data_IF_452888029954
#
_entry.id   IF_452888029954
#
_cell.length_a   1.000
_cell.length_b   1.000
_cell.length_c   1.000
_cell.angle_alpha   90.00
_cell.angle_beta   90.00
_cell.angle_gamma   90.00
#
_symmetry.space_group_name_H-M   'P 1'
#
loop_
_entity.id
_entity.type
_entity.pdbx_description
1 polymer ?
#
# COMPACT_ATOMS: atom_id res chain seq x y z
N UNK A 1 12.54 15.78 8.21
CA UNK A 1 11.80 15.37 9.56
C UNK A 1 12.07 14.46 10.52
N UNK A 2 11.91 15.01 11.68
CA UNK A 2 11.83 13.94 12.73
C UNK A 2 10.65 13.35 12.35
N UNK A 3 9.68 12.04 13.34
CA UNK A 3 8.53 11.86 13.34
C UNK A 3 7.61 12.53 13.45
N UNK A 4 7.83 13.71 14.66
CA UNK A 4 6.89 14.60 14.88
C UNK A 4 7.03 15.80 14.49
N UNK A 5 7.26 15.81 13.57
CA UNK A 5 7.76 17.12 12.08
C UNK A 5 6.25 16.54 10.91
N UNK A 6 6.28 15.21 11.07
CA UNK A 6 5.23 14.66 10.43
C UNK A 6 3.60 14.79 10.73
N UNK A 7 3.97 14.40 12.13
CA UNK A 7 2.50 14.00 12.88
C UNK A 7 2.58 13.92 14.21
N UNK A 8 1.30 14.86 15.52
CA UNK A 8 1.33 14.63 16.45
C UNK A 8 0.69 13.86 16.79
N UNK A 9 0.49 12.93 17.63
CA UNK A 9 -0.80 12.19 18.59
C UNK A 9 -1.86 12.43 18.31
N UNK A 10 -2.15 13.50 18.65
CA UNK A 10 -3.75 14.43 18.95
C UNK A 10 -4.00 14.90 17.27
N UNK A 11 -3.30 14.80 16.25
CA UNK A 11 -3.80 14.40 14.81
C UNK A 11 -4.21 13.26 14.12
N UNK A 12 -3.47 12.77 14.82
CA UNK A 12 -4.10 10.45 14.64
C UNK A 12 -5.84 10.19 14.74
N UNK A 13 -5.99 9.73 13.39
CA UNK A 13 -7.48 9.24 13.32
C UNK A 13 -7.58 7.79 13.40
N UNK A 14 -8.13 6.86 13.87
CA UNK A 14 -8.63 5.72 13.93
C UNK A 14 -9.22 5.41 12.93
N UNK A 15 -8.53 4.69 11.73
CA UNK A 15 -9.93 3.69 10.45
C UNK A 15 -9.49 2.17 10.71
N UNK A 16 -10.56 1.80 10.40
CA UNK A 16 -11.11 0.35 10.31
C UNK A 16 -10.62 0.40 8.79
N UNK A 17 -9.70 -0.62 8.18
CA UNK A 17 -9.77 -1.06 7.03
C UNK A 17 -9.85 -2.27 6.62
N UNK A 18 -10.43 -2.23 5.70
CA UNK A 18 -9.33 -3.76 5.27
C UNK A 18 -8.43 -4.22 4.29
N UNK A 19 -7.33 -4.86 4.55
CA UNK A 19 -6.52 -5.22 3.82
C UNK A 19 -6.44 -6.17 2.98
N UNK A 20 -6.05 -6.55 1.60
CA UNK A 20 -6.03 -7.35 1.12
C UNK A 20 -4.86 -7.61 -0.02
N UNK A 21 -3.94 -8.66 0.76
CA UNK A 21 -2.71 -9.25 0.56
C UNK A 21 -3.38 -9.94 -1.30
N UNK A 22 -1.78 -9.46 -2.35
CA UNK A 22 -2.58 -10.45 -3.53
C UNK A 22 -2.29 -11.61 -3.55
N UNK A 23 -1.89 -12.43 -2.30
CA UNK A 23 -1.76 -13.87 -2.39
C UNK A 23 -3.05 -14.43 -1.64
N UNK A 24 -4.26 -13.70 -2.01
CA UNK A 24 -5.45 -13.93 -1.92
C UNK A 24 -6.07 -14.65 -0.49
N UNK A 25 -5.22 -13.09 0.68
CA UNK A 25 -6.04 -13.95 1.96
C UNK A 25 -6.30 -12.04 2.53
N UNK A 26 -6.88 -11.70 3.76
CA UNK A 26 -7.07 -10.61 3.77
C UNK A 26 -7.45 -10.25 5.49
N UNK A 27 -7.30 -9.03 5.69
CA UNK A 27 -7.46 -8.58 7.65
C UNK A 27 -8.53 -7.55 7.29
N UNK A 28 -8.82 -7.07 8.85
CA UNK A 28 -9.49 -6.22 8.70
C UNK A 28 -8.53 -5.40 9.93
N UNK A 29 -7.96 -4.68 9.94
CA UNK A 29 -7.00 -4.00 10.78
C UNK A 29 -7.47 -2.18 11.26
N UNK A 30 -7.73 -1.93 12.55
CA UNK A 30 -7.48 -0.63 12.73
C UNK A 30 -6.15 0.25 12.63
N UNK A 31 -6.08 1.08 11.99
CA UNK A 31 -4.57 1.81 11.90
C UNK A 31 -5.10 3.03 12.15
N UNK A 32 -3.59 3.14 13.05
CA UNK A 32 -3.88 4.55 13.48
C UNK A 32 -2.70 6.03 12.79
N UNK A 33 -3.40 6.89 11.88
CA UNK A 33 -2.36 7.59 11.37
C UNK A 33 -2.69 8.86 10.84
N UNK A 34 -2.46 9.31 10.19
CA UNK A 34 -2.96 10.91 8.79
C UNK A 34 -3.34 10.43 7.86
N UNK A 35 -4.05 11.50 6.91
CA UNK A 35 -3.74 11.50 5.71
C UNK A 35 -2.52 11.57 4.81
N UNK A 36 -2.58 10.73 3.79
CA UNK A 36 -1.40 11.43 3.28
C UNK A 36 -1.05 12.55 2.92
N UNK A 37 -2.61 13.33 2.04
CA UNK A 37 -2.71 14.35 1.20
C UNK A 37 -2.22 15.80 1.89
N UNK A 38 -2.60 15.34 3.68
CA UNK A 38 -2.24 16.44 4.24
C UNK A 38 -0.61 17.24 4.55
N UNK A 39 0.16 15.90 4.12
CA UNK A 39 1.39 15.90 3.71
C UNK A 39 2.35 16.40 2.72
N UNK A 40 1.56 15.49 1.54
CA UNK A 40 1.92 16.41 0.25
C UNK A 40 1.44 18.30 0.25
N UNK A 41 0.41 18.05 0.86
CA UNK A 41 0.09 19.55 0.70
C UNK A 41 1.25 20.31 1.08
N UNK A 42 1.51 20.22 2.70
CA UNK A 42 2.63 21.10 3.14
C UNK A 42 4.13 21.15 2.58
N UNK A 43 4.10 20.63 1.51
CA UNK A 43 5.03 20.25 1.05
C UNK A 43 4.67 21.29 -0.82
N UNK A 44 3.66 21.63 -0.74
CA UNK A 44 3.67 22.74 -1.71
C UNK A 44 3.73 21.94 -3.40
N UNK A 45 3.31 20.96 -3.66
CA UNK A 45 3.55 19.78 -5.11
C UNK A 45 3.42 21.21 -6.02
N UNK A 46 4.41 21.05 -6.79
CA UNK A 46 4.41 21.87 -8.54
C UNK A 46 3.50 21.39 -9.75
N UNK A 47 2.73 22.42 -10.27
CA UNK A 47 1.93 22.10 -11.51
C UNK A 47 2.78 20.32 -12.26
N UNK A 48 3.76 20.23 -12.01
CA UNK A 48 4.69 19.44 -12.85
C UNK A 48 4.47 17.66 -12.03
N UNK A 49 4.54 17.80 -10.76
CA UNK A 49 4.09 16.64 -9.94
C UNK A 49 2.98 16.03 -10.44
N UNK A 50 3.66 14.71 -10.97
CA UNK A 50 1.99 13.73 -11.25
C UNK A 50 2.23 12.43 -10.60
N UNK A 51 3.43 12.24 -10.12
CA UNK A 51 3.35 10.80 -9.05
C UNK A 51 4.17 10.93 -7.76
N UNK A 52 3.81 9.82 -6.88
CA UNK A 52 4.36 10.29 -5.52
C UNK A 52 5.46 8.59 -5.30
N UNK A 53 6.56 8.75 -5.66
CA UNK A 53 7.28 7.80 -5.53
C UNK A 53 8.24 7.66 -3.61
N UNK A 54 7.90 5.97 -3.22
CA UNK A 54 8.27 6.22 -1.70
C UNK A 54 9.29 5.12 -1.53
N UNK A 55 10.34 5.43 -0.60
CA UNK A 55 11.36 4.38 -0.58
C UNK A 55 11.60 3.80 0.90
N UNK A 56 11.61 2.68 1.20
CA UNK A 56 11.71 1.76 2.54
C UNK A 56 13.72 2.09 2.59
N UNK A 57 13.31 2.26 4.29
CA UNK A 57 14.72 1.94 4.56
C UNK A 57 16.19 1.14 4.32
N UNK A 58 17.23 1.59 3.89
CA UNK A 58 17.92 0.38 3.02
C UNK A 58 19.12 0.34 5.00
N UNK A 59 18.97 -0.51 5.40
CA UNK A 59 19.70 -1.11 6.77
C UNK A 59 20.31 -2.30 6.65
N UNK A 60 21.47 -3.27 6.30
CA UNK A 60 20.92 -4.04 6.12
C UNK A 60 21.55 -4.98 7.37
N UNK A 61 22.33 -4.73 8.68
CA UNK A 61 22.61 -4.47 9.58
C UNK A 61 21.55 -5.30 10.65
N UNK A 62 20.29 -4.22 10.68
CA UNK A 62 18.88 -4.39 11.28
C UNK A 62 18.22 -4.81 10.60
N UNK A 63 18.60 -5.01 8.96
CA UNK A 63 17.20 -6.20 8.18
C UNK A 63 18.06 -7.02 7.26
N UNK A 64 18.29 -8.39 7.72
CA UNK A 64 18.92 -9.65 7.57
C UNK A 64 18.27 -9.49 6.24
N UNK A 65 17.43 -9.77 5.49
CA UNK A 65 16.81 -10.12 4.05
C UNK A 65 17.66 -9.05 3.19
N UNK A 66 17.93 -7.89 3.56
CA UNK A 66 18.83 -7.20 2.52
C UNK A 66 20.23 -7.46 2.49
N UNK A 67 20.75 -8.51 3.03
CA UNK A 67 21.62 -8.93 3.18
C UNK A 67 21.96 -10.37 2.16
N UNK A 68 20.47 -11.29 1.90
CA UNK A 68 20.21 -12.40 1.28
C UNK A 68 20.83 -12.26 0.19
N UNK A 69 21.71 -13.29 -0.56
CA UNK A 69 22.23 -13.32 -1.83
C UNK A 69 20.75 -14.14 -2.89
N UNK A 70 19.80 -14.24 -2.00
CA UNK A 70 18.47 -14.78 -2.49
C UNK A 70 17.61 -13.81 -2.46
N UNK A 71 17.40 -12.66 -2.25
CA UNK A 71 16.48 -11.53 -1.93
C UNK A 71 16.35 -11.19 -3.20
N UNK A 72 14.97 -11.52 -3.81
CA UNK A 72 14.07 -11.07 -4.97
C UNK A 72 14.40 -9.84 -5.19
N UNK A 73 14.32 -9.10 -4.44
CA UNK A 73 14.45 -7.39 -4.06
C UNK A 73 15.34 -6.73 -4.32
N UNK A 74 15.68 -5.73 -5.34
CA UNK A 74 16.82 -5.20 -5.74
C UNK A 74 16.63 -3.87 -5.10
N UNK A 75 17.39 -3.87 -3.33
CA UNK A 75 16.94 -2.62 -2.24
C UNK A 75 17.35 -1.49 -2.65
N UNK A 76 16.15 -0.27 -2.39
CA UNK A 76 15.58 -0.24 -1.33
C UNK A 76 14.15 -1.00 -2.11
N UNK A 77 13.36 -1.78 -0.86
CA UNK A 77 11.55 -1.48 -1.73
C UNK A 77 11.08 -0.10 -2.15
N UNK A 78 10.83 0.38 -2.88
CA UNK A 78 10.32 1.44 -3.67
C UNK A 78 8.66 0.64 -4.27
N UNK A 79 7.98 1.96 -4.54
CA UNK A 79 6.42 1.94 -4.23
C UNK A 79 6.07 3.39 -4.85
N UNK A 80 4.78 3.55 -5.84
CA UNK A 80 4.13 4.82 -6.35
C UNK A 80 3.16 4.35 -6.04
N UNK A 81 2.43 5.81 -6.41
CA UNK A 81 1.14 6.03 -6.83
C UNK A 81 1.30 7.24 -7.53
N UNK A 82 -0.09 7.25 -8.41
CA UNK A 82 -0.48 8.64 -9.04
C UNK A 82 -0.78 9.70 -7.76
N UNK A 83 -0.51 11.32 -8.21
CA UNK A 83 -0.86 12.31 -7.42
C UNK A 83 -2.36 11.96 -6.74
N UNK A 84 -3.04 12.00 -7.77
CA UNK A 84 -4.98 12.19 -7.19
C UNK A 84 -5.10 10.81 -6.35
N UNK A 85 -4.48 9.55 -6.53
CA UNK A 85 -4.64 8.31 -5.72
C UNK A 85 -3.60 8.64 -4.28
N UNK A 86 -2.76 9.65 -4.52
CA UNK A 86 -1.80 9.77 -3.20
C UNK A 86 -2.71 10.62 -1.90
N UNK A 87 -3.30 11.61 -2.81
CA UNK A 87 -4.51 12.88 -2.43
C UNK A 87 -5.79 12.26 -1.99
N UNK A 88 -5.92 11.05 -2.24
CA UNK A 88 -7.10 10.60 -1.95
C UNK A 88 -7.23 9.94 -0.14
N UNK A 89 -8.69 10.58 0.02
CA UNK A 89 -8.69 10.51 1.33
C UNK A 89 -8.68 9.43 2.40
N UNK A 90 -8.54 8.33 1.52
CA UNK A 90 -8.77 7.04 2.05
C UNK A 90 -7.11 6.90 2.32
N UNK A 91 -6.43 7.41 1.22
CA UNK A 91 -4.87 7.30 1.71
C UNK A 91 -4.44 7.51 2.78
N UNK A 92 -3.86 6.52 3.88
CA UNK A 92 -3.80 6.78 5.27
C UNK A 92 -1.69 6.62 5.41
N UNK A 93 -1.10 7.74 5.87
CA UNK A 93 0.41 7.14 6.46
C UNK A 93 -0.10 6.82 8.18
N UNK A 94 0.42 5.43 8.07
CA UNK A 94 -0.05 4.92 9.55
C UNK A 94 1.09 5.23 10.67
N UNK A 95 1.10 5.04 11.75
CA UNK A 95 2.11 5.05 12.85
C UNK A 95 1.86 4.46 13.82
N UNK A 96 0.62 3.61 13.98
CA UNK A 96 0.02 2.45 14.76
C UNK A 96 -1.38 1.67 14.47
N UNK A 97 -1.09 0.80 15.15
CA UNK A 97 -2.38 -0.03 14.55
C UNK A 97 -3.08 -0.84 16.06
N UNK A 98 -4.62 -0.63 16.26
CA UNK A 98 -4.81 -1.33 17.65
C UNK A 98 -4.91 -0.68 18.70
N UNK A 99 -4.87 0.70 18.90
CA UNK A 99 -4.66 1.86 19.88
C UNK A 99 -3.34 2.07 20.24
N UNK A 100 -1.81 1.06 19.43
CA UNK A 100 -0.45 1.34 19.99
C UNK A 100 0.06 1.66 18.57
N UNK A 101 1.33 1.99 18.81
CA UNK A 101 2.48 2.54 18.59
C UNK A 101 2.66 1.09 17.38
N UNK A 102 3.34 1.11 15.95
CA UNK A 102 2.95 0.55 15.02
C UNK A 102 4.76 -0.50 15.26
N UNK A 103 3.73 -1.80 15.47
CA UNK A 103 5.18 -2.90 15.61
C UNK A 103 6.32 -2.92 13.97
N UNK A 104 7.32 -3.03 14.55
CA UNK A 104 8.37 -3.59 13.56
C UNK A 104 8.16 -4.11 12.63
N UNK A 105 7.24 -5.61 12.64
CA UNK A 105 6.99 -6.25 11.50
C UNK A 105 5.93 -5.42 10.84
N UNK A 106 5.21 -4.77 11.45
CA UNK A 106 3.80 -4.16 9.98
C UNK A 106 4.68 -2.68 9.67
N UNK A 107 5.63 -2.39 9.60
CA UNK A 107 6.27 -1.49 9.03
C UNK A 107 6.82 0.05 9.76
N UNK A 108 6.89 -0.39 11.22
CA UNK A 108 7.45 0.92 11.78
C UNK A 108 8.16 1.52 11.21
N UNK A 109 8.60 2.95 11.72
CA UNK A 109 7.30 3.80 12.37
C UNK A 109 6.41 4.37 11.71
N UNK A 110 6.82 4.46 10.32
CA UNK A 110 5.47 5.02 9.33
C UNK A 110 5.56 4.18 7.82
N UNK A 111 4.34 3.54 8.01
CA UNK A 111 3.33 2.89 6.63
C UNK A 111 2.58 3.76 5.89
N UNK A 112 2.64 3.33 4.74
CA UNK A 112 1.81 3.86 3.64
C UNK A 112 0.87 2.03 3.93
N UNK A 113 -0.81 2.79 3.47
CA UNK A 113 -1.93 2.29 3.88
C UNK A 113 -3.17 2.83 2.29
N UNK A 114 -3.04 2.21 1.41
CA UNK A 114 -3.58 2.22 0.51
C UNK A 114 -5.21 0.91 0.46
N UNK A 115 -6.45 1.33 0.83
CA UNK A 115 -7.40 0.55 1.17
C UNK A 115 -7.64 -0.57 0.05
N UNK A 116 -7.93 0.18 -0.89
CA UNK A 116 -8.61 -0.40 -2.21
C UNK A 116 -7.68 -0.99 -3.49
N UNK A 117 -6.24 -0.84 -2.73
CA UNK A 117 -5.14 -1.48 -3.73
C UNK A 117 -4.37 -2.53 -3.03
N UNK A 118 -4.14 -3.85 -3.19
CA UNK A 118 -3.19 -4.98 -3.11
C UNK A 118 -1.92 -4.43 -1.91
N UNK A 119 -2.11 -5.26 -1.11
CA UNK A 119 -1.03 -5.04 0.86
C UNK A 119 0.37 -5.16 -0.15
N UNK A 120 0.95 -5.05 -1.46
CA UNK A 120 2.20 -4.75 -1.79
C UNK A 120 2.26 -3.21 -1.92
N UNK A 121 0.95 -2.57 -2.44
CA UNK A 121 1.50 -0.76 -2.18
C UNK A 121 1.68 -0.38 -1.08
N UNK A 122 1.44 -1.08 0.00
CA UNK A 122 1.14 -0.55 1.27
C UNK A 122 2.66 -0.63 1.93
N UNK A 123 3.63 0.12 0.96
CA UNK A 123 4.94 0.24 1.93
C UNK A 123 5.46 -0.03 3.18
N UNK A 124 6.31 -0.30 3.37
CA UNK A 124 6.69 -0.19 4.94
C UNK A 124 8.13 0.73 5.13
N UNK A 125 8.40 0.91 6.38
CA UNK A 125 9.47 1.83 7.14
C UNK A 125 9.82 2.68 5.66
N UNK A 126 8.91 3.73 5.56
CA UNK A 126 9.17 4.79 4.64
C UNK A 126 10.20 5.86 4.95
N UNK A 127 11.76 5.95 4.46
CA UNK A 127 12.27 7.04 4.70
C UNK A 127 12.33 8.05 3.66
N UNK A 128 11.84 8.09 2.61
CA UNK A 128 11.76 9.06 1.59
C UNK A 128 10.07 8.97 0.69
N UNK A 129 10.08 10.32 0.24
CA UNK A 129 8.81 10.49 -0.12
C UNK A 129 9.32 11.83 -0.97
N UNK A 130 9.04 11.58 -2.48
CA UNK A 130 9.19 12.23 -3.80
C UNK A 130 8.43 12.31 -4.49
N UNK A 131 7.80 13.67 -5.00
CA UNK A 131 7.16 14.14 -5.80
C UNK A 131 7.80 13.29 -7.29
N UNK A 132 7.39 13.31 -8.46
CA UNK A 132 7.63 13.32 -10.02
C UNK A 132 6.92 12.76 -10.55
N UNK A 133 7.40 13.57 -11.91
CA UNK A 133 6.90 13.71 -13.35
C UNK A 133 6.65 12.76 -14.04
N UNK A 134 7.21 11.42 -14.12
CA UNK A 134 6.75 10.33 -14.86
C UNK A 134 6.97 9.12 -13.32
N UNK A 135 5.83 8.09 -14.22
CA UNK A 135 5.61 7.06 -13.41
C UNK A 135 6.67 6.15 -13.00
N UNK A 136 6.73 5.94 -11.67
CA UNK A 136 8.24 5.23 -10.78
C UNK A 136 7.53 4.03 -11.34
N UNK A 137 8.95 3.50 -11.67
CA UNK A 137 9.03 1.77 -11.51
C UNK A 137 8.83 1.23 -10.02
N UNK A 138 7.94 0.60 -9.72
CA UNK A 138 7.65 -0.60 -8.22
C UNK A 138 8.49 -1.66 -8.18
N UNK A 139 8.87 -1.77 -6.80
CA UNK A 139 9.85 -3.39 -6.59
C UNK A 139 9.12 -4.34 -7.21
N UNK A 140 7.85 -4.55 -6.99
CA UNK A 140 7.06 -5.86 -7.58
C UNK A 140 7.37 -6.50 -9.27
N UNK A 141 6.66 -5.06 -9.85
CA UNK A 141 6.89 -4.63 -11.34
C UNK A 141 8.27 -5.17 -11.43
N UNK A 142 9.30 -3.93 -10.65
CA UNK A 142 10.37 -4.72 -11.58
C UNK A 142 10.97 -6.07 -11.33
N UNK A 143 10.43 -6.99 -10.38
CA UNK A 143 10.84 -8.10 -10.23
C UNK A 143 9.88 -9.44 -11.46
N UNK A 144 8.60 -8.97 -11.30
CA UNK A 144 7.63 -10.10 -12.26
C UNK A 144 6.94 -8.55 -12.68
N UNK A 145 6.80 -8.32 -14.00
CA UNK A 145 6.12 -7.48 -14.52
C UNK A 145 4.80 -8.12 -15.59
N UNK A 146 4.98 -9.60 -15.60
CA UNK A 146 3.90 -9.71 -16.41
C UNK A 146 3.05 -10.39 -14.89
N UNK A 147 3.30 -10.22 -13.36
CA UNK A 147 2.24 -10.79 -12.52
C UNK A 147 1.84 -9.46 -11.95
N UNK A 148 2.59 -7.83 -11.88
CA UNK A 148 2.23 -7.16 -11.34
C UNK A 148 2.37 -5.70 -11.82
N UNK A 149 1.12 -5.11 -12.42
CA UNK A 149 1.45 -3.73 -12.41
C UNK A 149 1.53 -2.53 -11.56
N UNK A 150 1.35 -1.35 -11.85
CA UNK A 150 1.43 -0.29 -11.41
C UNK A 150 0.55 0.22 -10.37
N UNK A 151 -0.70 0.12 -10.82
CA UNK A 151 -2.32 0.29 -9.96
C UNK A 151 -2.52 -0.76 -8.79
N UNK A 152 -2.65 -1.97 -9.52
CA UNK A 152 -2.71 -2.96 -8.35
C UNK A 152 -4.12 -3.17 -7.78
N UNK A 153 -5.04 -2.22 -7.84
CA UNK A 153 -6.10 -2.44 -7.45
C UNK A 153 -6.76 -3.56 -7.36
N UNK A 154 -7.62 -3.57 -6.28
CA UNK A 154 -8.23 -5.15 -5.92
C UNK A 154 -9.23 -5.33 -7.02
N UNK A 155 -8.81 -6.11 -7.89
CA UNK A 155 -10.67 -6.55 -8.76
C UNK A 155 -10.42 -8.05 -8.52
N UNK A 156 -11.53 -8.51 -8.57
CA UNK A 156 -11.84 -10.18 -8.37
C UNK A 156 -12.17 -10.31 -9.84
N UNK A 157 -12.24 -10.05 -10.77
CA UNK A 157 -12.40 -10.14 -12.32
C UNK A 157 -11.14 -10.07 -13.21
N UNK A 158 -10.42 -10.18 -12.76
CA UNK A 158 -8.45 -10.06 -13.00
C UNK A 158 -7.82 -10.96 -12.09
N UNK A 159 -7.55 -12.37 -12.59
CA UNK A 159 -6.84 -13.40 -12.07
C UNK A 159 -5.32 -12.82 -12.04
N UNK A 160 -4.46 -13.11 -11.12
CA UNK A 160 -3.24 -13.24 -10.73
C UNK A 160 -3.08 -14.35 -11.80
N UNK A 161 -1.63 -14.49 -12.37
CA UNK A 161 -1.32 -15.52 -13.24
C UNK A 161 -0.94 -16.78 -13.03
N UNK A 162 -1.29 -17.25 -11.61
CA UNK A 162 -0.61 -18.23 -11.26
C UNK A 162 -1.85 -18.94 -10.11
N UNK A 163 -3.12 -17.54 -9.50
CA UNK A 163 -4.38 -18.34 -8.77
C UNK A 163 -5.15 -16.68 -9.17
N UNK A 164 -6.38 -17.80 -8.92
CA UNK A 164 -7.96 -16.71 -9.26
C UNK A 164 -7.89 -15.70 -7.94
N UNK A 165 -8.63 -14.30 -8.34
CA UNK A 165 -8.69 -13.47 -7.36
C UNK A 165 -9.93 -13.16 -6.76
N UNK A 166 -10.52 -14.04 -7.71
CA UNK A 166 -12.53 -14.03 -7.22
C UNK A 166 -12.69 -14.36 -5.53
N UNK A 167 -12.27 -14.65 -5.01
CA UNK A 167 -12.28 -15.41 -3.20
C UNK A 167 -10.83 -15.09 -2.75
N UNK A 168 -11.18 -15.06 -1.60
CA UNK A 168 -10.16 -14.44 -0.27
C UNK A 168 -10.01 -15.02 0.67
N UNK A 169 -9.21 -15.31 1.52
CA UNK A 169 -8.95 -16.07 2.48
C UNK A 169 -8.71 -14.93 4.03
N UNK A 170 -10.33 -14.57 5.04
CA UNK A 170 -9.83 -13.84 5.74
C UNK A 170 -9.79 -14.21 6.62
N UNK A 171 -8.62 -13.70 7.16
CA UNK A 171 -8.07 -13.81 8.99
C UNK A 171 -8.21 -12.95 9.97
N UNK A 172 -8.59 -14.28 11.42
CA UNK A 172 -8.22 -14.99 11.60
C UNK A 172 -8.72 -16.26 10.66
N UNK A 173 -8.12 -17.53 10.89
CA UNK A 173 -8.79 -19.00 10.17
C UNK A 173 -8.30 -19.81 10.72
N UNK A 174 -8.94 -20.89 10.45
CA UNK A 174 -8.22 -22.22 11.38
C UNK A 174 -8.21 -23.60 10.26
N UNK A 175 -7.81 -24.76 10.26
CA UNK A 175 -8.00 -25.70 9.66
C UNK A 175 -9.02 -26.32 9.46
N UNK A 176 -9.94 -25.90 10.17
CA UNK A 176 -11.19 -26.73 10.15
C UNK A 176 -12.67 -24.97 9.46
N UNK A 177 -11.83 -24.22 9.49
CA UNK A 177 -12.86 -23.03 9.42
C UNK A 177 -11.90 -22.25 8.30
N UNK A 178 -11.66 -21.93 6.60
CA UNK A 178 -10.43 -21.71 5.99
C UNK A 178 -11.02 -20.17 5.88
N UNK A 179 -12.51 -19.60 6.38
CA UNK A 179 -13.24 -18.40 6.48
C UNK A 179 -12.51 -17.60 5.01
N UNK A 180 -12.88 -18.55 3.73
CA UNK A 180 -12.76 -18.19 2.27
C UNK A 180 -14.37 -17.02 2.22
N UNK A 181 -13.77 -16.19 1.69
CA UNK A 181 -15.29 -15.21 1.02
C UNK A 181 -14.63 -14.51 -0.33
N UNK A 182 -15.72 -13.99 -0.97
CA UNK A 182 -15.87 -13.46 -2.08
C UNK A 182 -14.75 -12.05 -2.18
N UNK A 183 -14.00 -12.04 -3.24
CA UNK A 183 -13.14 -10.60 -3.06
C UNK A 183 -14.19 -9.59 -3.60
N UNK A 184 -13.83 -8.18 -2.93
CA UNK A 184 -14.76 -7.14 -3.17
C UNK A 184 -13.85 -6.18 -4.63
N UNK A 185 -14.37 -6.08 -5.42
CA UNK A 185 -14.34 -5.06 -6.47
C UNK A 185 -13.37 -3.64 -5.39
N UNK A 186 -12.28 -2.92 -6.11
CA UNK A 186 -11.46 -2.21 -5.12
C UNK A 186 -11.91 -2.41 -3.58
N UNK A 187 -11.50 -3.43 -3.42
CA UNK A 187 -11.76 -4.53 -1.85
C UNK A 187 -13.15 -3.65 -0.84
N UNK A 188 -14.22 -3.48 -1.43
CA UNK A 188 -15.10 -2.78 -0.87
C UNK A 188 -15.30 -1.49 -1.02
N UNK A 189 -14.26 -1.20 -1.46
CA UNK A 189 -14.49 0.58 -1.28
C UNK A 189 -14.76 1.31 -3.29
N UNK A 190 -15.69 0.76 -3.72
CA UNK A 190 -15.79 1.20 -5.30
C UNK A 190 -16.50 2.06 -5.55
N UNK A 191 -17.79 2.24 -4.04
CA UNK A 191 -18.51 4.18 -4.46
C UNK A 191 -17.11 5.16 -4.35
N UNK A 192 -16.58 4.83 -3.66
CA UNK A 192 -15.42 6.02 -3.12
C UNK A 192 -14.05 6.22 -4.30
N UNK A 193 -14.20 5.02 -4.94
CA UNK A 193 -12.25 5.46 -5.82
C UNK A 193 -12.89 4.90 -7.23
N UNK A 194 -13.62 4.73 -7.39
CA UNK A 194 -13.69 3.44 -8.99
C UNK A 194 -13.85 4.98 -10.27
N UNK A 195 -14.72 6.36 -9.53
CA UNK A 195 -14.33 7.49 -10.67
C UNK A 195 -12.62 7.72 -10.93
N UNK A 196 -11.81 7.70 -9.53
CA UNK A 196 -10.28 7.74 -9.95
C UNK A 196 -9.87 6.98 -11.55
N UNK A 197 -10.40 5.97 -11.52
CA UNK A 197 -10.17 4.76 -12.57
C UNK A 197 -11.20 4.80 -13.78
N UNK A 198 -12.37 5.99 -14.09
CA UNK A 198 -13.07 5.95 -14.70
C UNK A 198 -11.92 6.35 -16.65
N UNK A 199 -12.30 5.11 -17.13
CA UNK A 199 -12.05 5.47 -18.49
C UNK A 199 -10.29 4.41 -18.79
N UNK A 200 -9.95 3.94 -17.66
CA UNK A 200 -9.10 2.87 -17.76
C UNK A 200 -8.86 1.84 -17.79
N UNK A 201 -8.46 0.89 -18.81
CA UNK A 201 -8.09 -0.28 -18.80
C UNK A 201 -7.46 -1.29 -17.18
N UNK A 202 -8.14 -2.01 -16.55
CA UNK A 202 -7.61 -2.06 -15.31
C UNK A 202 -7.41 -3.56 -15.46
N UNK A 203 -7.73 -4.36 -16.68
CA UNK A 203 -6.72 -5.48 -16.63
C UNK A 203 -6.08 -5.23 -17.85
N UNK A 204 -5.47 -4.57 -18.35
CA UNK A 204 -4.02 -3.95 -18.61
C UNK A 204 -3.01 -3.52 -17.53
N UNK A 205 -3.95 -3.05 -16.38
CA UNK A 205 -2.78 -2.29 -15.08
C UNK A 205 -3.20 -2.78 -14.29
N UNK A 206 -3.73 -4.08 -14.22
CA UNK A 206 -3.75 -5.20 -13.06
C UNK A 206 -2.02 -4.91 -12.21
#
# INVERSE_FOLDING_TARGET
FALEDIAKPSQFEERIYRLRCVEAWSMVIPWLGIPLADIIQRAEPTSKAKYVRFETLVDPEQMPGQRSSFSLIDWPYVEGLRLDEAMHPLTLLAMGMYGRELPNQNGAPLRLVVPWKYGFKSIKSIVRITLVEEQPVNSWQLIAPNEYGFYANVNPEVDHPRWSQATERRLPNSLFSPNTIDTLMFNGYADEVAELYAGLDLKANY
#
